data_IF_804545134403
#
_entry.id   IF_804545134403
#
_cell.length_a   1.000
_cell.length_b   1.000
_cell.length_c   1.000
_cell.angle_alpha   90.00
_cell.angle_beta   90.00
_cell.angle_gamma   90.00
#
_symmetry.space_group_name_H-M   'P 1'
#
loop_
_entity.id
_entity.type
_entity.pdbx_description
1 polymer ?
#
# COMPACT_ATOMS: atom_id res chain seq x y z
N UNK A 1 -27.46 -38.01 39.29
CA UNK A 1 -26.43 -38.05 39.89
C UNK A 1 -24.57 -38.21 38.52
N UNK A 2 -23.91 -37.37 38.23
CA UNK A 2 -23.19 -36.46 39.67
C UNK A 2 -22.58 -35.18 38.85
N UNK A 3 -22.85 -33.91 39.46
CA UNK A 3 -22.08 -32.55 38.85
C UNK A 3 -20.86 -33.27 39.09
N UNK A 4 -19.88 -32.36 37.70
CA UNK A 4 -18.19 -31.89 37.62
C UNK A 4 -18.06 -30.20 37.72
N UNK A 5 -17.66 -29.66 38.58
CA UNK A 5 -17.42 -28.52 38.77
C UNK A 5 -16.47 -27.87 37.67
N UNK A 6 -16.88 -26.81 37.19
CA UNK A 6 -16.03 -26.33 36.54
C UNK A 6 -14.64 -25.25 37.19
N UNK A 7 -13.84 -25.34 37.35
CA UNK A 7 -13.41 -24.17 38.38
C UNK A 7 -12.31 -23.03 37.56
N UNK A 8 -13.43 -22.31 37.81
CA UNK A 8 -12.55 -20.87 36.44
C UNK A 8 -11.48 -20.04 37.61
N UNK A 9 -10.39 -20.31 37.54
CA UNK A 9 -9.39 -19.50 38.79
C UNK A 9 -8.98 -17.97 38.06
N UNK A 10 -9.81 -16.75 38.57
CA UNK A 10 -9.69 -15.57 38.52
C UNK A 10 -7.90 -14.92 38.82
N UNK A 11 -7.34 -14.41 38.42
CA UNK A 11 -6.47 -14.28 38.46
C UNK A 11 -6.35 -12.73 38.63
N UNK A 12 -6.60 -12.24 40.27
CA UNK A 12 -6.61 -11.23 41.18
C UNK A 12 -5.61 -10.62 40.84
N UNK A 13 -4.72 -9.28 39.76
CA UNK A 13 -3.40 -8.65 40.05
C UNK A 13 -3.63 -7.51 40.15
N UNK A 14 -3.05 -7.42 41.69
CA UNK A 14 -2.53 -6.66 43.02
C UNK A 14 -2.36 -5.25 42.42
N UNK A 15 -3.27 -4.20 43.06
CA UNK A 15 -3.04 -3.06 42.77
C UNK A 15 -2.03 -2.28 43.92
N UNK A 16 -0.84 -2.53 43.80
CA UNK A 16 0.11 -1.92 44.11
C UNK A 16 1.40 -2.05 43.51
N UNK A 17 2.07 -1.11 42.60
CA UNK A 17 3.50 -0.53 42.31
C UNK A 17 2.93 0.70 41.25
N UNK A 18 2.74 1.73 41.29
CA UNK A 18 2.64 2.66 40.25
C UNK A 18 2.76 3.83 41.49
N UNK A 19 4.18 4.25 41.60
CA UNK A 19 4.91 5.36 41.94
C UNK A 19 6.38 5.14 41.89
N UNK A 20 6.83 5.72 40.98
CA UNK A 20 7.99 7.01 40.90
C UNK A 20 8.52 6.46 39.61
N UNK A 21 7.48 7.42 38.23
CA UNK A 21 8.32 7.97 37.64
C UNK A 21 8.49 9.38 37.65
N UNK A 22 9.71 9.85 38.10
CA UNK A 22 10.44 10.94 38.35
C UNK A 22 10.13 11.88 37.42
N UNK A 23 9.62 12.85 37.20
CA UNK A 23 9.67 13.90 36.54
C UNK A 23 10.81 14.44 36.05
N UNK A 24 11.82 14.80 35.47
CA UNK A 24 13.46 15.02 35.68
C UNK A 24 12.43 16.31 34.75
N UNK A 25 12.77 17.45 35.39
CA UNK A 25 12.17 18.94 34.22
C UNK A 25 13.61 19.12 34.39
N UNK A 26 13.66 20.08 32.90
CA UNK A 26 14.54 20.87 32.45
C UNK A 26 15.51 21.94 32.82
N UNK A 27 14.90 22.24 33.95
CA UNK A 27 15.85 23.60 34.72
C UNK A 27 16.95 22.73 35.61
N UNK A 28 16.92 21.71 35.91
CA UNK A 28 18.00 20.74 35.72
C UNK A 28 19.31 20.28 35.30
N UNK A 29 19.40 21.12 34.13
CA UNK A 29 20.63 20.31 33.20
C UNK A 29 21.93 21.41 33.25
N UNK A 30 21.50 22.89 33.84
CA UNK A 30 22.51 23.58 33.63
C UNK A 30 23.56 24.01 34.74
N UNK A 31 23.48 23.31 35.86
CA UNK A 31 24.56 23.96 36.88
C UNK A 31 25.18 23.03 37.37
N UNK A 32 25.95 22.44 36.21
CA UNK A 32 27.55 22.13 36.26
C UNK A 32 28.57 21.96 35.16
N UNK A 33 29.10 22.91 34.53
CA UNK A 33 30.15 22.59 33.89
C UNK A 33 31.24 24.08 34.31
N UNK A 34 31.44 24.38 34.99
CA UNK A 34 32.38 25.50 35.58
C UNK A 34 33.99 25.01 35.52
N UNK A 35 35.10 25.11 34.54
CA UNK A 35 36.34 24.77 34.31
C UNK A 35 36.53 24.73 33.07
N UNK A 36 37.82 25.50 32.78
CA UNK A 36 38.20 25.96 31.92
C UNK A 36 38.99 24.98 30.84
N UNK A 37 38.91 25.41 29.17
CA UNK A 37 40.03 24.97 28.44
C UNK A 37 39.28 26.03 27.06
N UNK A 38 40.84 26.49 26.65
CA UNK A 38 40.17 27.22 25.66
C UNK A 38 40.12 26.13 24.37
N UNK A 39 39.09 26.57 23.40
CA UNK A 39 39.01 25.43 22.31
C UNK A 39 39.12 26.42 21.23
N UNK A 40 39.62 26.31 20.12
CA UNK A 40 40.36 27.13 18.84
C UNK A 40 38.31 26.58 18.48
N UNK A 41 37.87 28.02 17.88
CA UNK A 41 36.58 27.85 17.04
C UNK A 41 36.79 27.80 15.65
N UNK A 42 36.61 26.07 15.09
CA UNK A 42 36.69 26.10 13.50
C UNK A 42 35.19 25.95 13.28
N UNK A 43 34.59 26.60 12.22
CA UNK A 43 33.45 26.45 11.60
C UNK A 43 33.11 25.34 11.33
N UNK A 44 32.54 24.24 12.14
CA UNK A 44 32.15 23.05 11.56
C UNK A 44 30.94 23.30 10.92
N UNK A 45 31.37 23.07 9.57
CA UNK A 45 30.06 23.16 8.14
C UNK A 45 29.02 22.07 8.63
N UNK A 46 28.13 21.98 9.27
CA UNK A 46 27.27 21.14 9.73
C UNK A 46 26.51 20.30 7.94
N UNK A 47 27.16 19.35 7.60
CA UNK A 47 26.90 18.44 7.05
C UNK A 47 25.72 17.77 6.86
N UNK A 48 24.59 18.30 6.58
CA UNK A 48 22.96 17.75 6.46
C UNK A 48 23.11 16.68 5.72
N UNK A 49 23.88 15.25 6.56
CA UNK A 49 24.10 13.69 6.09
C UNK A 49 22.39 13.88 6.00
N UNK A 50 21.90 13.63 4.76
CA UNK A 50 20.31 12.82 4.38
C UNK A 50 21.11 11.31 4.79
N UNK A 51 19.90 11.42 6.18
CA UNK A 51 19.45 10.19 6.45
C UNK A 51 18.85 9.00 5.44
N UNK A 52 19.87 8.25 4.37
CA UNK A 52 19.13 7.19 3.58
C UNK A 52 18.94 6.19 4.40
N UNK A 53 17.81 5.91 5.15
CA UNK A 53 17.49 4.75 5.99
C UNK A 53 17.37 3.71 4.78
N UNK A 54 18.03 3.08 3.85
CA UNK A 54 18.16 2.05 3.20
C UNK A 54 17.38 0.79 4.44
N UNK A 55 15.92 0.65 4.51
CA UNK A 55 15.72 -0.29 5.26
C UNK A 55 15.74 -1.46 4.51
N UNK A 56 16.78 -2.39 4.45
CA UNK A 56 16.57 -3.95 4.20
C UNK A 56 15.45 -4.65 4.98
N UNK A 57 14.51 -4.80 4.53
CA UNK A 57 13.16 -5.38 4.84
C UNK A 57 13.51 -7.22 4.16
N UNK A 58 13.87 -8.18 4.87
CA UNK A 58 14.14 -9.38 4.46
C UNK A 58 14.28 -9.98 2.98
N UNK A 59 14.96 -10.27 2.40
CA UNK A 59 15.15 -10.97 0.94
C UNK A 59 15.24 -9.60 -0.40
N UNK A 60 16.05 -8.85 0.49
CA UNK A 60 17.21 -7.77 -1.07
C UNK A 60 16.27 -7.22 -1.65
N UNK A 61 15.20 -6.95 -1.35
CA UNK A 61 13.57 -5.91 -2.05
C UNK A 61 13.98 -4.28 -1.91
N UNK A 62 14.91 -3.89 -2.48
CA UNK A 62 14.91 -2.47 -2.49
C UNK A 62 13.33 -2.09 -2.91
N UNK A 63 12.64 -1.08 -1.63
CA UNK A 63 11.07 -0.92 -1.74
C UNK A 63 11.66 0.78 -2.41
N UNK A 64 11.46 1.52 -3.59
CA UNK A 64 12.16 2.59 -3.42
C UNK A 64 10.58 3.65 -3.46
N UNK A 65 10.34 3.87 -1.85
CA UNK A 65 9.46 4.89 -1.23
C UNK A 65 9.66 6.42 -1.88
N UNK A 66 10.45 6.80 -2.25
CA UNK A 66 10.96 8.08 -2.64
C UNK A 66 10.27 8.39 -4.19
N UNK A 67 9.82 7.22 -4.89
CA UNK A 67 9.20 7.39 -6.22
C UNK A 67 7.67 7.80 -5.99
N UNK A 68 7.18 8.17 -5.10
CA UNK A 68 5.57 8.41 -4.71
C UNK A 68 5.39 10.08 -4.76
N UNK A 69 5.69 10.64 -5.52
CA UNK A 69 5.63 12.22 -6.18
C UNK A 69 4.19 12.70 -6.07
N UNK A 70 3.59 13.45 -5.37
CA UNK A 70 1.82 13.92 -5.40
C UNK A 70 2.00 14.29 -6.86
N UNK A 71 0.96 13.84 -7.50
CA UNK A 71 0.62 14.60 -9.26
C UNK A 71 -0.66 15.38 -9.20
N UNK A 72 -0.90 16.07 -10.54
CA UNK A 72 -2.20 17.06 -10.44
C UNK A 72 -2.88 16.52 -11.63
N UNK A 73 -3.82 16.25 -11.23
CA UNK A 73 -4.97 15.36 -12.44
C UNK A 73 -4.95 16.17 -13.45
N UNK A 74 -5.22 17.55 -13.32
CA UNK A 74 -5.25 18.48 -15.24
C UNK A 74 -4.05 17.80 -15.99
N UNK A 75 -3.22 17.37 -15.62
CA UNK A 75 -2.12 17.48 -16.36
C UNK A 75 -2.32 15.77 -16.90
N UNK A 76 -3.49 15.22 -16.61
CA UNK A 76 -3.58 13.87 -17.06
C UNK A 76 -5.40 13.58 -17.46
N UNK A 77 -5.90 14.41 -16.61
CA UNK A 77 -7.39 14.21 -17.06
C UNK A 77 -7.77 15.74 -17.49
N UNK A 78 -9.50 15.72 -18.34
CA UNK A 78 -9.75 17.05 -18.37
C UNK A 78 -10.78 17.67 -17.52
N UNK A 79 -11.97 16.70 -16.73
CA UNK A 79 -11.99 16.55 -16.06
C UNK A 79 -11.89 15.82 -14.72
N UNK A 80 -13.08 16.10 -13.51
CA UNK A 80 -12.95 14.50 -12.76
C UNK A 80 -14.32 13.78 -12.58
N UNK A 81 -15.34 13.68 -13.70
CA UNK A 81 -16.20 13.21 -13.75
C UNK A 81 -16.32 12.07 -13.59
N UNK A 82 -17.23 11.38 -11.94
CA UNK A 82 -17.34 10.25 -11.86
C UNK A 82 -15.49 10.34 -10.76
N UNK A 83 -14.96 11.11 -11.13
CA UNK A 83 -13.41 10.63 -9.73
C UNK A 83 -12.39 10.36 -11.27
N UNK A 84 -11.03 10.34 -11.01
CA UNK A 84 -10.18 9.89 -11.83
C UNK A 84 -9.30 8.96 -10.74
N UNK A 85 -8.27 8.10 -11.77
CA UNK A 85 -7.67 7.11 -11.69
C UNK A 85 -6.27 7.04 -12.64
N UNK A 86 -5.31 7.90 -12.11
CA UNK A 86 -4.06 7.28 -12.33
C UNK A 86 -3.15 6.30 -12.14
N UNK A 87 -3.00 4.94 -12.94
CA UNK A 87 -1.89 4.39 -12.61
C UNK A 87 -0.39 4.43 -13.44
N UNK A 88 0.37 4.72 -12.48
CA UNK A 88 1.66 5.28 -13.24
C UNK A 88 2.43 3.87 -13.37
N UNK A 89 2.71 2.83 -13.97
CA UNK A 89 3.58 1.91 -14.02
C UNK A 89 5.08 2.01 -13.92
N UNK A 90 5.67 3.00 -14.29
CA UNK A 90 7.03 3.64 -13.41
C UNK A 90 7.85 3.43 -11.98
N UNK A 91 6.30 4.32 -11.86
CA UNK A 91 6.75 4.68 -10.55
C UNK A 91 5.70 3.61 -9.47
N UNK A 92 4.56 2.65 -10.09
CA UNK A 92 4.29 1.73 -9.49
C UNK A 92 3.24 2.02 -8.64
N UNK A 93 2.66 3.28 -8.55
CA UNK A 93 1.43 3.87 -7.92
C UNK A 93 0.36 4.07 -8.87
N UNK A 94 -0.54 3.84 -7.91
CA UNK A 94 -2.15 4.53 -8.30
C UNK A 94 -2.29 5.78 -7.18
N UNK A 95 -2.85 6.58 -8.31
CA UNK A 95 -3.16 8.03 -7.75
C UNK A 95 -4.62 8.08 -7.81
N UNK A 96 -5.73 8.50 -7.46
CA UNK A 96 -6.79 8.82 -7.03
C UNK A 96 -7.44 10.03 -6.99
N UNK A 97 -8.22 10.64 -7.09
CA UNK A 97 -8.90 11.97 -7.06
C UNK A 97 -10.34 11.96 -7.47
N UNK A 98 -10.90 11.97 -6.39
CA UNK A 98 -12.40 12.29 -6.27
C UNK A 98 -13.07 13.25 -7.33
N UNK A 99 -14.72 13.17 -7.18
CA UNK A 99 -14.94 14.09 -8.26
C UNK A 99 -14.97 15.17 -7.98
N UNK A 100 -15.14 15.73 -6.49
CA UNK A 100 -15.37 17.24 -5.82
C UNK A 100 -13.75 17.40 -5.58
N UNK A 101 -12.78 16.71 -6.01
CA UNK A 101 -11.23 16.93 -5.84
C UNK A 101 -11.13 17.69 -4.28
N UNK A 102 -11.40 16.61 -3.33
CA UNK A 102 -11.64 16.83 -2.00
C UNK A 102 -10.73 15.83 -1.20
N UNK A 103 -10.75 14.82 -2.32
CA UNK A 103 -10.04 13.44 -1.62
C UNK A 103 -9.25 13.00 -2.95
N UNK A 104 -7.58 13.15 -2.56
CA UNK A 104 -6.43 12.53 -3.10
C UNK A 104 -5.60 11.72 -2.96
N UNK A 105 -5.56 10.35 -3.54
CA UNK A 105 -5.00 9.38 -2.50
C UNK A 105 -4.12 8.68 -3.04
N UNK A 106 -2.88 8.26 -3.16
CA UNK A 106 -1.57 7.43 -3.36
C UNK A 106 -1.36 6.28 -2.80
N UNK A 107 -1.63 5.18 -3.55
CA UNK A 107 -1.30 3.62 -3.05
C UNK A 107 -0.22 3.30 -3.95
N UNK A 108 0.75 2.58 -3.82
CA UNK A 108 1.89 1.60 -4.07
C UNK A 108 0.60 0.21 -4.82
N UNK A 109 1.68 -0.29 -5.59
CA UNK A 109 1.02 -1.07 -6.92
C UNK A 109 1.45 -1.86 -7.23
N UNK A 110 1.13 -3.56 -7.51
CA UNK A 110 1.92 -4.09 -8.68
C UNK A 110 1.51 -3.82 -10.35
N UNK A 111 2.50 -4.03 -11.14
CA UNK A 111 2.31 -3.76 -12.61
C UNK A 111 3.00 -5.14 -13.20
N UNK A 112 2.57 -4.74 -14.74
CA UNK A 112 2.70 -5.84 -15.57
C UNK A 112 4.39 -6.05 -15.86
N UNK A 113 4.52 -7.39 -15.84
CA UNK A 113 5.83 -7.83 -15.39
C UNK A 113 7.03 -7.83 -16.50
N UNK A 114 6.05 -7.10 -18.01
CA UNK A 114 6.95 -7.10 -19.27
C UNK A 114 5.35 -6.03 -19.99
N UNK A 115 6.42 -5.17 -21.08
CA UNK A 115 5.93 -4.45 -21.74
C UNK A 115 4.95 -4.37 -23.15
N UNK A 116 4.77 -5.92 -22.92
CA UNK A 116 3.70 -6.32 -23.83
C UNK A 116 2.75 -6.99 -23.18
N UNK A 117 3.02 -7.16 -21.82
CA UNK A 117 1.73 -7.21 -21.07
C UNK A 117 0.94 -5.76 -20.63
N UNK A 118 1.61 -4.93 -20.68
CA UNK A 118 1.68 -3.59 -19.98
C UNK A 118 0.80 -3.04 -21.00
N UNK A 119 -0.33 -2.85 -21.21
CA UNK A 119 -1.48 -1.94 -21.67
C UNK A 119 -1.82 -0.35 -21.58
N UNK A 120 -1.35 0.53 -21.87
CA UNK A 120 -1.31 1.93 -21.92
C UNK A 120 -2.55 2.56 -22.17
N UNK A 121 -2.98 3.92 -21.97
CA UNK A 121 -3.97 4.70 -22.39
C UNK A 121 -5.03 4.75 -21.42
N UNK A 122 -6.17 5.01 -21.60
CA UNK A 122 -7.09 5.56 -20.84
C UNK A 122 -8.78 4.23 -21.33
N UNK A 123 -8.70 3.88 -20.32
CA UNK A 123 -10.13 3.20 -19.64
C UNK A 123 -11.08 3.94 -18.92
N UNK A 124 -12.06 2.81 -18.44
CA UNK A 124 -12.87 3.43 -17.26
C UNK A 124 -13.82 1.81 -16.45
N UNK A 125 -13.82 2.53 -14.91
CA UNK A 125 -14.62 1.47 -14.49
C UNK A 125 -15.71 0.60 -14.88
N UNK A 126 -15.87 -0.07 -15.12
CA UNK A 126 -17.14 -0.82 -15.35
C UNK A 126 -18.09 -1.68 -14.90
N UNK A 127 -17.00 -2.31 -13.68
CA UNK A 127 -17.88 -3.46 -12.87
C UNK A 127 -17.08 -3.15 -11.23
N UNK A 128 -17.72 -3.18 -10.27
CA UNK A 128 -17.18 -3.31 -9.27
C UNK A 128 -17.32 -4.81 -8.33
N UNK A 129 -16.34 -5.93 -7.60
CA UNK A 129 -17.21 -7.11 -7.31
C UNK A 129 -15.99 -7.02 -5.86
N UNK A 130 -17.56 -7.38 -4.74
CA UNK A 130 -16.36 -7.96 -3.40
C UNK A 130 -16.20 -9.23 -3.72
N UNK A 131 -15.29 -9.65 -3.08
CA UNK A 131 -14.98 -11.30 -3.18
C UNK A 131 -14.75 -12.05 -4.47
N UNK A 132 -13.72 -11.74 -5.39
CA UNK A 132 -14.02 -11.87 -6.75
C UNK A 132 -13.33 -13.08 -6.99
N UNK A 133 -14.01 -14.03 -8.12
CA UNK A 133 -13.12 -15.13 -8.20
C UNK A 133 -12.51 -14.75 -9.34
N UNK A 134 -11.37 -15.99 -9.57
CA UNK A 134 -10.36 -15.82 -10.71
C UNK A 134 -10.34 -16.77 -11.82
N UNK A 135 -10.30 -16.71 -12.83
CA UNK A 135 -10.41 -17.77 -13.99
C UNK A 135 -8.89 -17.30 -14.69
N UNK A 136 -7.94 -18.05 -14.80
CA UNK A 136 -6.61 -17.57 -15.84
C UNK A 136 -7.52 -17.31 -17.08
N UNK A 137 -6.81 -16.89 -18.24
CA UNK A 137 -6.95 -16.19 -19.40
C UNK A 137 -6.11 -17.97 -19.97
N UNK A 138 -6.98 -17.88 -21.57
CA UNK A 138 -6.53 -18.96 -22.43
C UNK A 138 -4.58 -19.28 -22.27
N UNK A 139 -4.35 -17.88 -22.66
CA UNK A 139 -2.70 -17.15 -22.42
C UNK A 139 -1.99 -17.72 -21.37
N UNK A 140 -2.70 -17.54 -20.30
CA UNK A 140 -2.15 -17.80 -18.70
C UNK A 140 -1.73 -19.40 -18.59
N UNK A 141 -3.10 -20.02 -19.28
CA UNK A 141 -3.24 -21.42 -19.24
C UNK A 141 -2.50 -22.15 -20.41
N UNK A 142 -1.38 -21.55 -21.70
CA UNK A 142 -0.97 -22.01 -22.36
C UNK A 142 0.78 -21.85 -21.54
N UNK A 143 0.83 -21.26 -20.83
CA UNK A 143 2.28 -21.11 -19.98
C UNK A 143 2.06 -21.28 -18.76
N UNK A 144 1.67 -21.89 -18.32
CA UNK A 144 1.13 -22.81 -17.05
C UNK A 144 -0.14 -23.55 -17.03
N UNK A 145 0.26 -24.85 -17.60
CA UNK A 145 -0.83 -25.61 -18.07
C UNK A 145 -1.31 -26.39 -16.30
N UNK A 146 -0.35 -25.94 -15.19
CA UNK A 146 -0.78 -26.65 -13.84
C UNK A 146 -1.93 -25.66 -13.23
N UNK A 147 -2.07 -24.70 -13.93
CA UNK A 147 -2.78 -23.39 -12.85
C UNK A 147 -3.82 -24.24 -12.70
N UNK A 148 -4.94 -23.64 -11.81
CA UNK A 148 -6.49 -24.18 -11.91
C UNK A 148 -7.02 -23.39 -12.81
N UNK A 149 -7.88 -23.87 -13.40
CA UNK A 149 -8.85 -23.16 -13.80
C UNK A 149 -10.30 -22.18 -13.69
N UNK A 150 -10.05 -22.55 -12.43
CA UNK A 150 -10.98 -21.36 -11.47
C UNK A 150 -10.18 -21.51 -9.83
N UNK A 151 -10.28 -20.46 -9.12
CA UNK A 151 -10.42 -20.10 -8.05
C UNK A 151 -11.37 -19.16 -7.73
N UNK A 152 -12.02 -20.00 -6.75
CA UNK A 152 -13.18 -19.06 -5.70
C UNK A 152 -12.64 -18.34 -4.65
N UNK A 153 -13.70 -16.96 -4.47
CA UNK A 153 -13.19 -16.08 -3.36
C UNK A 153 -12.86 -16.68 -1.93
N UNK A 154 -11.85 -16.32 -1.68
CA UNK A 154 -10.96 -16.50 -0.56
C UNK A 154 -9.74 -16.02 -0.32
N UNK A 155 -9.04 -16.31 0.96
CA UNK A 155 -7.72 -15.96 1.41
C UNK A 155 -6.69 -15.81 0.07
N UNK A 156 -6.89 -17.43 -0.68
CA UNK A 156 -5.66 -17.80 -1.66
C UNK A 156 -5.52 -17.25 -3.35
N UNK A 157 -7.13 -16.44 -3.12
CA UNK A 157 -7.56 -15.93 -4.60
C UNK A 157 -6.12 -15.17 -4.60
N UNK A 158 -5.83 -14.86 -6.33
CA UNK A 158 -5.09 -13.95 -6.91
C UNK A 158 -5.52 -12.66 -6.40
N UNK A 159 -6.84 -12.26 -6.85
CA UNK A 159 -7.49 -11.00 -6.83
C UNK A 159 -7.71 -10.55 -5.84
N UNK A 160 -7.49 -11.08 -4.41
CA UNK A 160 -7.84 -10.81 -3.22
C UNK A 160 -8.99 -10.38 -2.82
N UNK A 161 -9.09 -8.85 -2.03
CA UNK A 161 -10.86 -9.07 -1.50
C UNK A 161 -11.67 -8.26 -2.13
N UNK A 162 -11.64 -7.46 -3.33
CA UNK A 162 -11.48 -6.59 -3.68
C UNK A 162 -11.44 -6.72 -5.05
N UNK A 163 -11.94 -5.90 -6.34
CA UNK A 163 -11.98 -6.19 -7.80
C UNK A 163 -12.78 -4.92 -8.59
N UNK A 164 -12.30 -3.86 -9.00
CA UNK A 164 -12.26 -3.37 -9.93
C UNK A 164 -11.77 -3.86 -11.51
N UNK A 165 -13.26 -3.82 -12.54
CA UNK A 165 -13.15 -4.22 -13.16
C UNK A 165 -13.23 -3.36 -14.48
N UNK A 166 -12.18 -3.28 -15.30
CA UNK A 166 -11.87 -2.00 -16.59
C UNK A 166 -12.47 -2.03 -17.73
N UNK A 167 -12.61 -1.14 -18.72
CA UNK A 167 -13.27 -1.11 -20.09
C UNK A 167 -12.66 -1.84 -20.61
N UNK A 168 -11.76 -2.71 -20.40
CA UNK A 168 -10.81 -3.43 -21.28
C UNK A 168 -10.74 -5.06 -21.09
N UNK A 169 -10.63 -5.98 -21.86
CA UNK A 169 -11.12 -7.45 -21.42
C UNK A 169 -9.82 -7.67 -20.41
N UNK A 170 -10.14 -8.73 -19.53
CA UNK A 170 -8.94 -9.60 -18.94
C UNK A 170 -8.41 -8.23 -17.86
N UNK A 171 -8.23 -7.10 -18.22
CA UNK A 171 -8.05 -5.83 -17.17
C UNK A 171 -8.60 -5.44 -15.86
N UNK A 172 -8.28 -5.07 -14.98
CA UNK A 172 -8.91 -5.16 -13.36
C UNK A 172 -7.45 -4.24 -12.34
N UNK A 173 -8.10 -3.47 -11.59
CA UNK A 173 -7.44 -2.93 -10.10
C UNK A 173 -7.89 -3.95 -9.37
N UNK A 174 -7.08 -4.64 -8.52
CA UNK A 174 -7.67 -5.86 -7.62
C UNK A 174 -6.94 -5.79 -6.37
N UNK A 175 -7.07 -6.13 -5.46
CA UNK A 175 -6.39 -6.82 -4.25
C UNK A 175 -5.44 -7.90 -4.33
N UNK A 176 -4.25 -8.50 -3.96
CA UNK A 176 -3.60 -9.57 -3.84
C UNK A 176 -3.71 -10.48 -2.32
N UNK A 177 -3.32 -11.56 -2.58
CA UNK A 177 -3.36 -12.86 -1.69
C UNK A 177 -1.63 -12.44 -1.50
N UNK A 178 -0.84 -11.95 -2.35
CA UNK A 178 0.55 -12.30 -2.40
C UNK A 178 1.11 -10.77 -2.43
N UNK A 179 1.63 -9.98 -1.01
CA UNK A 179 1.79 -8.98 -1.14
C UNK A 179 3.26 -8.53 -1.09
N UNK A 180 4.17 -9.66 -1.54
CA UNK A 180 5.64 -9.63 -1.85
C UNK A 180 5.35 -9.07 -3.14
N UNK A 181 4.40 -9.15 -4.06
CA UNK A 181 4.22 -8.50 -5.61
C UNK A 181 3.90 -6.90 -5.33
N UNK A 182 3.68 -6.33 -4.28
CA UNK A 182 3.57 -5.09 -4.25
C UNK A 182 4.98 -4.26 -4.59
N UNK A 183 4.85 -3.07 -5.31
CA UNK A 183 6.09 -2.24 -5.94
C UNK A 183 6.86 -2.93 -6.87
N UNK A 184 6.26 -4.02 -7.38
CA UNK A 184 7.37 -4.41 -8.24
C UNK A 184 6.38 -4.78 -9.44
N UNK A 185 7.43 -5.02 -11.01
CA UNK A 185 6.74 -5.64 -11.99
C UNK A 185 6.46 -6.83 -11.95
N UNK A 186 5.40 -7.70 -11.97
CA UNK A 186 4.57 -8.93 -11.21
C UNK A 186 3.63 -9.17 -11.96
N UNK A 187 2.83 -9.10 -12.41
CA UNK A 187 1.58 -9.33 -12.78
C UNK A 187 1.30 -9.89 -14.63
N UNK A 188 0.20 -10.15 -14.72
CA UNK A 188 -0.23 -10.73 -16.12
C UNK A 188 -0.66 -9.59 -17.18
N UNK A 189 -1.20 -8.18 -16.53
CA UNK A 189 -1.53 -6.94 -17.52
C UNK A 189 -2.49 -6.65 -16.38
N UNK A 190 -2.57 -7.17 -15.22
CA UNK A 190 -3.85 -6.28 -14.03
C UNK A 190 -3.15 -6.00 -13.08
N UNK A 191 -3.41 -4.61 -12.31
CA UNK A 191 -2.38 -3.71 -11.70
C UNK A 191 -3.48 -4.17 -10.36
N UNK A 192 -2.18 -4.85 -9.10
CA UNK A 192 -2.46 -5.14 -8.20
C UNK A 192 -2.20 -4.13 -6.66
N UNK A 193 -3.21 -4.50 -5.74
CA UNK A 193 -3.14 -3.65 -4.50
C UNK A 193 -3.10 -4.33 -3.52
N UNK A 194 -2.31 -3.46 -1.96
CA UNK A 194 -2.36 -4.34 -0.61
C UNK A 194 -4.30 -4.58 -0.58
N UNK A 195 -4.76 -5.22 0.12
CA UNK A 195 -6.48 -5.98 0.69
C UNK A 195 -6.99 -4.67 1.01
N UNK A 196 -6.33 -4.10 1.71
CA UNK A 196 -6.58 -2.56 2.94
C UNK A 196 -7.03 -1.29 2.16
N UNK A 197 -5.64 -1.15 0.66
CA UNK A 197 -5.77 -0.34 -0.03
C UNK A 197 -6.58 -0.58 -1.26
N UNK A 198 -7.06 -1.85 -1.82
CA UNK A 198 -8.19 -1.88 -2.91
C UNK A 198 -9.50 -1.56 -2.01
N UNK A 199 -9.64 -2.13 -1.31
CA UNK A 199 -11.08 -1.77 -0.17
C UNK A 199 -11.22 -0.42 0.24
N UNK A 200 -10.43 0.79 0.09
CA UNK A 200 -10.58 2.04 0.53
C UNK A 200 -10.72 2.22 -1.01
N UNK A 201 -9.88 2.25 -2.25
CA UNK A 201 -9.97 2.43 -3.61
C UNK A 201 -11.34 2.28 -3.74
N UNK A 202 -11.78 1.39 -3.47
CA UNK A 202 -13.51 0.71 -3.98
C UNK A 202 -14.26 1.24 -3.37
N UNK A 203 -14.18 1.66 -1.93
CA UNK A 203 -15.31 2.51 -1.55
C UNK A 203 -15.47 3.98 -2.31
N UNK A 204 -14.31 4.70 -2.84
CA UNK A 204 -13.91 5.64 -3.09
C UNK A 204 -14.37 5.61 -4.43
N UNK A 205 -14.17 5.09 -5.59
CA UNK A 205 -14.33 4.53 -6.80
C UNK A 205 -15.80 4.21 -7.26
N UNK A 206 -16.50 5.26 -8.28
CA UNK A 206 -17.56 4.59 -8.96
C UNK A 206 -17.44 3.68 -10.27
N UNK A 207 -18.45 3.10 -10.41
CA UNK A 207 -18.60 2.62 -11.87
C UNK A 207 -18.57 4.03 -12.86
N UNK A 208 -17.84 3.86 -13.74
CA UNK A 208 -17.40 5.31 -14.74
C UNK A 208 -16.35 5.96 -14.40
N UNK A 209 -15.73 6.08 -12.95
CA UNK A 209 -14.40 6.60 -12.91
C UNK A 209 -13.80 6.21 -13.74
N UNK A 210 -12.40 7.40 -14.73
CA UNK A 210 -12.19 7.06 -15.70
C UNK A 210 -10.93 6.79 -14.78
N UNK A 211 -10.08 5.98 -15.98
CA UNK A 211 -8.56 4.96 -15.58
C UNK A 211 -7.65 5.47 -16.62
N UNK A 212 -6.52 6.10 -16.65
CA UNK A 212 -5.12 6.04 -17.04
C UNK A 212 -3.92 5.62 -16.51
N UNK A 213 -3.76 4.64 -17.62
CA UNK A 213 -2.47 4.14 -17.35
C UNK A 213 -1.32 4.64 -18.39
N UNK A 214 -0.11 4.97 -17.78
CA UNK A 214 0.92 5.24 -18.25
C UNK A 214 2.46 4.69 -17.79
#
# INVERSE_FOLDING_TARGET
>A
MLFGHNNVRIFLINKHDASEITKMNRRQFTKSIASGMAIATFPQLAQTQSIEEDTKLGDGVIRNISSFKARNWKTYFDDLENGAILSDTTSRAIHFWSEDNKIYKIYPTSVPISDELTKLGRTKITRKVVGPSWRPTPSMLKSNPEWPEFVPPGPDNPLGTHALYLSWKYYRIHGTHDTRKIGRRSSNGCIGLYNEHIKELFSLAKIGTQVLLI
#
